data_IF_825514752669
#
_entry.id   IF_825514752669
#
_cell.length_a   1.000
_cell.length_b   1.000
_cell.length_c   1.000
_cell.angle_alpha   90.00
_cell.angle_beta   90.00
_cell.angle_gamma   90.00
#
_symmetry.space_group_name_H-M   'P 1'
#
loop_
_entity.id
_entity.type
_entity.pdbx_description
1 polymer ?
#
# COMPACT_ATOMS: atom_id res chain seq x y z
N UNK A 1 -24.26 4.47 -9.10
CA UNK A 1 -24.58 4.76 -7.52
C UNK A 1 -24.46 3.05 -6.36
N UNK A 2 -25.05 1.95 -7.21
CA UNK A 2 -25.00 0.68 -5.84
C UNK A 2 -23.30 0.22 -6.19
N UNK A 3 -22.36 0.64 -7.10
CA UNK A 3 -21.00 0.38 -6.90
C UNK A 3 -20.32 1.55 -5.55
N UNK A 4 -20.65 2.62 -5.74
CA UNK A 4 -20.02 3.28 -4.42
C UNK A 4 -20.38 3.16 -3.37
N UNK A 5 -21.95 2.96 -3.36
CA UNK A 5 -22.51 2.04 -2.26
C UNK A 5 -21.85 0.65 -1.85
N UNK A 6 -21.25 0.05 -2.59
CA UNK A 6 -20.28 -1.35 -2.42
C UNK A 6 -19.41 -1.43 -2.19
N UNK A 7 -18.29 -0.03 -2.30
CA UNK A 7 -16.98 0.32 -2.29
C UNK A 7 -17.10 0.84 -0.49
N UNK A 8 -18.26 1.64 -0.55
CA UNK A 8 -18.82 2.27 1.31
C UNK A 8 -18.93 0.96 1.83
N UNK A 9 -19.74 0.11 1.29
CA UNK A 9 -19.98 -1.20 2.59
C UNK A 9 -19.43 -1.89 2.83
N UNK A 10 -18.20 -2.25 1.95
CA UNK A 10 -16.88 -2.87 1.95
C UNK A 10 -15.99 -2.11 3.31
N UNK A 11 -16.10 -0.55 2.85
CA UNK A 11 -15.48 0.53 3.51
C UNK A 11 -16.46 0.41 4.87
N UNK A 12 -17.55 0.40 5.52
CA UNK A 12 -17.85 0.38 6.64
C UNK A 12 -18.01 -0.96 7.35
N UNK A 13 -17.91 -2.09 6.87
CA UNK A 13 -17.44 -2.86 7.22
C UNK A 13 -16.00 -3.34 7.68
N UNK A 14 -15.03 -2.92 6.90
CA UNK A 14 -13.50 -2.55 6.58
C UNK A 14 -13.17 -1.90 8.09
N UNK A 15 -13.63 -0.87 8.10
CA UNK A 15 -13.33 0.39 9.26
C UNK A 15 -13.50 -0.51 10.75
N UNK A 16 -15.31 -1.19 10.64
CA UNK A 16 -15.98 -1.71 12.09
C UNK A 16 -15.50 -2.78 12.42
N UNK A 17 -14.97 -3.30 11.30
CA UNK A 17 -14.20 -4.60 11.89
C UNK A 17 -12.46 -4.68 11.97
N UNK A 18 -12.18 -3.43 11.56
CA UNK A 18 -10.41 -2.49 11.86
C UNK A 18 -10.51 -1.87 13.37
N UNK A 19 -11.63 -1.36 13.74
CA UNK A 19 -11.89 -0.41 15.04
C UNK A 19 -12.08 -1.88 16.59
N UNK A 20 -12.32 -2.69 15.73
CA UNK A 20 -13.12 -4.10 17.05
C UNK A 20 -11.77 -4.60 17.12
N UNK A 21 -10.68 -4.67 16.05
CA UNK A 21 -9.48 -5.39 16.05
C UNK A 21 -8.41 -4.78 16.74
N UNK A 22 -8.16 -3.30 16.48
CA UNK A 22 -7.30 -2.42 17.33
C UNK A 22 -7.86 -2.11 18.48
N UNK A 23 -9.06 -2.40 19.36
CA UNK A 23 -9.04 -2.38 20.62
C UNK A 23 -8.21 -3.88 21.22
N UNK A 24 -8.22 -4.45 20.58
CA UNK A 24 -7.18 -6.13 20.90
C UNK A 24 -5.42 -5.83 20.63
N UNK A 25 -5.26 -4.94 19.77
CA UNK A 25 -3.66 -4.85 19.07
C UNK A 25 -2.78 -4.61 20.31
N UNK A 26 -3.20 -3.95 21.25
CA UNK A 26 -2.49 -4.41 22.73
C UNK A 26 -1.38 -5.43 23.11
N UNK A 27 -1.81 -6.24 22.71
CA UNK A 27 -0.94 -7.53 22.33
C UNK A 27 0.25 -7.86 21.21
N UNK A 28 0.39 -7.04 20.24
CA UNK A 28 1.28 -7.44 19.65
C UNK A 28 2.14 -7.24 19.90
N UNK A 29 2.70 -6.49 21.00
CA UNK A 29 4.24 -7.13 21.15
C UNK A 29 3.90 -7.93 22.01
N UNK A 30 3.48 -8.48 22.60
CA UNK A 30 3.37 -9.76 23.53
C UNK A 30 3.64 -11.59 22.49
N UNK A 31 3.05 -11.29 21.13
CA UNK A 31 3.11 -12.08 19.63
C UNK A 31 4.58 -11.92 18.91
N UNK A 32 5.58 -10.60 19.52
CA UNK A 32 6.66 -10.66 18.65
C UNK A 32 7.65 -11.63 19.64
N UNK A 33 7.75 -11.57 20.80
CA UNK A 33 8.61 -12.68 21.63
C UNK A 33 8.61 -13.80 21.43
N UNK A 34 7.41 -14.62 20.94
CA UNK A 34 7.26 -15.94 20.49
C UNK A 34 8.06 -16.62 19.52
N UNK A 35 7.70 -15.33 18.80
CA UNK A 35 8.32 -15.59 17.09
C UNK A 35 9.88 -15.47 17.21
N UNK A 36 10.33 -14.64 18.05
CA UNK A 36 12.13 -14.85 18.52
C UNK A 36 12.56 -15.69 18.67
N UNK A 37 12.11 -16.57 19.90
CA UNK A 37 12.65 -17.83 20.08
C UNK A 37 12.23 -18.91 19.44
N UNK A 38 10.75 -18.97 18.45
CA UNK A 38 11.15 -20.21 17.22
C UNK A 38 12.70 -19.53 15.70
N UNK A 39 12.98 -18.43 15.75
CA UNK A 39 13.90 -18.37 14.76
C UNK A 39 15.37 -18.05 15.57
N UNK A 40 15.69 -18.44 16.35
CA UNK A 40 16.77 -18.55 17.49
C UNK A 40 17.69 -17.23 17.12
N UNK A 41 18.26 -17.14 18.13
CA UNK A 41 18.96 -15.96 18.45
C UNK A 41 20.14 -14.92 17.65
N UNK A 42 20.29 -15.29 16.06
CA UNK A 42 20.48 -15.06 15.37
C UNK A 42 20.79 -14.46 14.35
N UNK A 43 19.45 -14.22 14.08
CA UNK A 43 18.99 -13.44 12.99
C UNK A 43 17.48 -12.43 13.92
N UNK A 44 17.96 -11.02 13.91
CA UNK A 44 17.18 -9.52 14.36
C UNK A 44 16.79 -9.24 12.71
N UNK A 45 15.34 -9.67 12.75
CA UNK A 45 14.20 -9.44 11.52
C UNK A 45 14.42 -7.99 11.15
N UNK A 46 15.09 -7.13 10.69
CA UNK A 46 15.13 -5.73 10.25
C UNK A 46 13.80 -5.24 9.42
N UNK A 47 12.62 -4.94 10.48
CA UNK A 47 11.29 -4.70 10.00
C UNK A 47 11.27 -3.17 8.91
N UNK A 48 11.98 -2.13 9.36
CA UNK A 48 12.19 -1.26 8.24
C UNK A 48 13.02 -2.04 7.09
N UNK A 49 13.50 -3.16 6.86
CA UNK A 49 14.08 -3.70 5.71
C UNK A 49 12.80 -4.27 5.29
N UNK A 50 12.31 -5.00 6.03
CA UNK A 50 11.02 -5.80 5.49
C UNK A 50 9.58 -5.05 4.88
N UNK A 51 9.29 -3.95 5.46
CA UNK A 51 9.03 -2.50 5.01
C UNK A 51 8.93 -2.41 3.89
N UNK A 52 10.62 -2.12 3.96
CA UNK A 52 10.93 -1.18 2.39
C UNK A 52 10.97 -2.31 1.32
N UNK A 53 11.00 -3.52 1.30
CA UNK A 53 10.93 -4.71 -0.02
C UNK A 53 9.67 -4.76 -0.07
N UNK A 54 8.96 -4.85 0.87
CA UNK A 54 7.70 -4.71 0.74
C UNK A 54 6.28 -3.36 -0.02
N UNK A 55 7.19 -2.10 0.15
CA UNK A 55 6.93 -1.14 0.00
C UNK A 55 7.09 -1.63 -1.70
N UNK A 56 8.52 -1.57 -2.50
CA UNK A 56 8.94 -1.96 -3.41
C UNK A 56 7.64 -2.70 -4.19
N UNK A 57 7.49 -3.66 -3.79
CA UNK A 57 6.69 -5.06 -4.26
C UNK A 57 5.19 -4.21 -4.79
N UNK A 58 4.99 -3.54 -3.77
CA UNK A 58 3.44 -2.96 -3.68
C UNK A 58 3.89 -1.75 -4.90
N UNK A 59 4.45 -1.21 -5.01
CA UNK A 59 4.84 0.15 -6.07
C UNK A 59 5.26 -0.83 -7.41
N UNK A 60 5.48 -1.57 -7.53
CA UNK A 60 5.53 -2.31 -9.04
C UNK A 60 4.43 -2.99 -9.02
N UNK A 61 3.13 -3.53 -8.38
CA UNK A 61 1.99 -3.45 -8.34
C UNK A 61 1.25 -2.37 -9.49
N UNK A 62 1.52 -1.23 -8.31
CA UNK A 62 0.80 0.12 -8.41
C UNK A 62 1.11 0.32 -10.15
N UNK A 63 2.47 0.51 -10.47
CA UNK A 63 2.74 0.39 -11.76
C UNK A 63 2.45 -0.66 -12.99
N UNK A 64 1.96 -1.39 -12.52
CA UNK A 64 1.81 -2.43 -13.29
C UNK A 64 -0.03 -2.46 -13.25
N UNK A 65 -0.64 -2.14 -12.54
CA UNK A 65 -2.30 -1.55 -12.62
C UNK A 65 -2.35 -0.18 -13.41
N UNK A 66 -1.49 1.00 -13.54
CA UNK A 66 -1.59 1.62 -14.60
C UNK A 66 -1.14 1.80 -15.61
N UNK A 67 -0.21 0.86 -15.77
CA UNK A 67 -0.25 0.67 -17.18
C UNK A 67 -0.99 -0.45 -18.18
N UNK A 68 -1.78 -1.57 -17.39
CA UNK A 68 -2.85 -2.33 -17.85
C UNK A 68 -3.86 -1.04 -18.04
N UNK A 69 -4.23 -0.10 -17.36
CA UNK A 69 -5.47 0.27 -17.15
C UNK A 69 -5.38 1.35 -18.75
N UNK A 70 -3.96 1.92 -18.39
CA UNK A 70 -3.47 2.74 -20.15
C UNK A 70 -3.69 1.99 -20.99
N UNK A 71 -3.51 0.80 -21.13
CA UNK A 71 -3.47 -0.12 -22.54
C UNK A 71 -5.30 -0.41 -22.76
N UNK A 72 -6.17 -0.54 -21.54
CA UNK A 72 -7.27 -0.79 -21.64
C UNK A 72 -8.21 0.59 -21.80
N UNK A 73 -7.62 1.72 -21.88
CA UNK A 73 -8.10 2.72 -22.59
C UNK A 73 -8.65 3.21 -20.96
N UNK A 74 -8.17 2.89 -20.01
CA UNK A 74 -9.21 2.95 -18.41
C UNK A 74 -10.20 2.32 -18.38
N UNK A 75 -10.36 1.21 -18.92
CA UNK A 75 -11.44 0.36 -18.47
C UNK A 75 -10.40 -0.72 -17.76
N UNK A 76 -11.39 -1.06 -16.20
CA UNK A 76 -10.99 -2.16 -15.68
C UNK A 76 -10.81 -3.19 -16.03
N UNK A 77 -9.86 -4.43 -16.24
CA UNK A 77 -9.37 -5.42 -16.57
C UNK A 77 -10.21 -6.90 -15.40
N UNK A 78 -10.73 -7.41 -16.17
CA UNK A 78 -11.92 -8.48 -15.36
C UNK A 78 -10.86 -9.60 -14.89
N UNK A 79 -9.53 -9.11 -14.59
CA UNK A 79 -8.41 -10.15 -13.90
C UNK A 79 -8.23 -10.64 -13.06
N UNK A 80 -8.05 -11.33 -12.16
CA UNK A 80 -7.91 -12.02 -11.15
C UNK A 80 -6.35 -11.15 -10.50
N UNK A 81 -5.70 -11.41 -11.47
CA UNK A 81 -4.25 -10.74 -10.83
C UNK A 81 -4.63 -9.02 -10.34
N UNK A 82 -5.12 -8.30 -11.07
CA UNK A 82 -5.67 -6.82 -10.71
C UNK A 82 -6.64 -6.74 -9.54
N UNK A 83 -7.99 -7.58 -9.40
CA UNK A 83 -8.50 -7.78 -8.32
C UNK A 83 -7.64 -7.61 -7.11
N UNK A 84 -6.38 -8.76 -7.06
CA UNK A 84 -5.44 -8.85 -6.18
C UNK A 84 -4.25 -7.95 -5.63
N UNK A 85 -3.89 -7.24 -6.74
CA UNK A 85 -3.08 -6.17 -6.74
C UNK A 85 -3.75 -5.04 -6.08
N UNK A 86 -5.02 -4.58 -6.39
CA UNK A 86 -5.70 -3.77 -5.74
C UNK A 86 -6.39 -4.25 -3.83
N UNK A 87 -6.17 -5.37 -3.84
CA UNK A 87 -6.38 -5.63 -2.50
C UNK A 87 -5.51 -5.48 -1.93
N UNK A 88 -4.19 -5.68 -2.10
CA UNK A 88 -2.91 -5.27 -1.82
C UNK A 88 -1.98 -3.97 -1.55
N UNK A 89 -2.63 -3.40 -2.44
CA UNK A 89 -2.55 -1.76 -2.06
C UNK A 89 -3.02 -1.21 -1.18
N UNK A 90 -4.59 -1.56 -0.83
CA UNK A 90 -5.19 -1.41 0.76
C UNK A 90 -4.89 -1.51 1.71
N UNK A 91 -4.50 -3.17 1.87
CA UNK A 91 -3.80 -3.88 3.04
C UNK A 91 -2.40 -3.08 3.20
N UNK A 92 -1.79 -2.85 2.59
CA UNK A 92 -0.18 -2.13 2.64
C UNK A 92 -0.83 -0.26 2.88
N UNK A 93 -2.12 0.25 2.76
CA UNK A 93 -1.90 0.90 3.36
C UNK A 93 -2.04 1.06 4.91
N UNK A 94 -2.89 -0.02 5.23
CA UNK A 94 -2.68 -0.34 7.01
C UNK A 94 -1.61 -0.66 7.25
N UNK A 95 -1.11 -1.31 6.96
CA UNK A 95 0.67 -1.67 7.19
C UNK A 95 1.22 -0.55 7.12
N UNK A 96 1.08 0.66 6.67
CA UNK A 96 1.55 1.63 6.63
C UNK A 96 1.36 2.85 7.55
N UNK A 97 -0.06 3.04 7.92
CA UNK A 97 -0.59 3.18 9.24
C UNK A 97 -0.05 2.79 10.21
N UNK A 98 0.02 1.54 10.37
CA UNK A 98 0.73 0.52 11.67
C UNK A 98 2.51 1.16 11.90
N UNK A 99 2.96 1.14 10.65
CA UNK A 99 4.17 1.66 10.54
C UNK A 99 4.82 2.87 10.93
N UNK A 100 3.76 3.74 10.48
CA UNK A 100 4.28 5.70 11.00
C UNK A 100 4.18 5.32 12.99
N UNK A 101 3.12 3.96 13.28
CA UNK A 101 2.70 4.44 14.83
C UNK A 101 3.70 3.65 15.54
N UNK A 102 3.53 2.44 15.01
CA UNK A 102 4.79 1.69 15.88
C UNK A 102 5.63 0.74 15.49
N UNK A 103 6.29 1.55 14.37
CA UNK A 103 7.62 1.25 14.01
C UNK A 103 8.56 2.10 14.43
N UNK A 104 9.78 1.45 14.59
CA UNK A 104 10.53 2.02 15.26
C UNK A 104 11.89 2.19 14.20
N UNK A 105 11.21 3.11 13.28
CA UNK A 105 11.65 3.83 12.00
C UNK A 105 13.19 4.61 11.92
N UNK A 106 14.23 4.59 11.73
CA UNK A 106 15.17 5.81 11.97
C UNK A 106 14.51 7.04 10.78
N UNK A 107 14.83 8.23 11.38
CA UNK A 107 14.13 9.34 10.66
C UNK A 107 14.01 9.11 9.37
N UNK A 108 14.43 9.05 8.42
CA UNK A 108 14.49 8.73 7.07
C UNK A 108 13.73 8.15 6.07
N UNK A 109 13.61 7.05 6.81
CA UNK A 109 13.05 5.76 6.89
C UNK A 109 11.44 5.87 6.64
N UNK A 110 10.77 6.54 7.85
CA UNK A 110 10.18 7.00 8.04
C UNK A 110 9.51 7.68 6.92
N UNK A 111 9.79 8.37 5.95
CA UNK A 111 8.91 9.08 4.86
C UNK A 111 8.29 8.38 4.62
N UNK A 112 9.08 7.04 4.02
CA UNK A 112 8.35 6.22 2.99
C UNK A 112 6.68 5.63 3.07
N UNK A 113 6.39 4.95 4.78
CA UNK A 113 5.18 4.88 5.05
C UNK A 113 4.43 6.20 5.52
N UNK A 114 4.80 7.26 5.34
CA UNK A 114 3.82 8.43 5.50
C UNK A 114 4.20 8.79 4.18
N UNK A 115 4.60 9.02 3.25
CA UNK A 115 4.18 8.92 1.54
C UNK A 115 3.12 7.84 0.90
N UNK A 116 3.50 7.00 1.25
CA UNK A 116 2.29 6.10 0.80
C UNK A 116 0.86 6.21 1.64
N UNK A 117 0.75 6.77 2.68
CA UNK A 117 -0.57 7.19 3.23
C UNK A 117 -0.76 8.24 2.45
N UNK A 118 -0.11 9.32 2.42
CA UNK A 118 -0.62 10.39 1.87
C UNK A 118 -1.04 10.21 0.31
N UNK A 119 -0.30 9.44 -0.36
CA UNK A 119 -0.62 9.01 -1.70
C UNK A 119 -2.22 8.69 -1.76
N UNK A 120 -2.58 7.28 -1.02
CA UNK A 120 -3.25 6.93 -1.14
C UNK A 120 -4.74 7.37 -1.02
N UNK A 121 -4.89 8.11 0.31
CA UNK A 121 -5.53 9.26 1.02
C UNK A 121 -5.67 10.78 -0.54
N UNK A 122 -4.58 10.85 -1.06
CA UNK A 122 -5.14 12.05 -2.34
C UNK A 122 -5.36 10.84 -3.02
N UNK A 123 -4.96 10.02 -3.62
CA UNK A 123 -5.10 9.57 -4.58
C UNK A 123 -7.18 8.90 -4.59
N UNK A 124 -7.47 8.64 -3.62
CA UNK A 124 -9.21 8.91 -3.40
C UNK A 124 -9.52 10.14 -3.59
N UNK A 125 -8.88 11.20 -3.01
CA UNK A 125 -9.69 12.25 -3.09
C UNK A 125 -10.00 12.72 -4.48
N UNK A 126 -8.89 12.67 -5.09
CA UNK A 126 -8.15 12.83 -6.77
C UNK A 126 -9.36 11.84 -7.74
N UNK A 127 -9.30 10.64 -7.20
CA UNK A 127 -10.28 9.72 -8.06
C UNK A 127 -11.88 10.10 -7.66
N UNK A 128 -12.18 10.77 -6.81
CA UNK A 128 -13.41 10.68 -6.41
C UNK A 128 -14.14 12.73 -7.58
N UNK A 129 -12.74 13.28 -7.49
CA UNK A 129 -13.15 14.47 -8.10
C UNK A 129 -12.97 14.42 -9.67
N UNK A 130 -12.06 13.00 -9.65
CA UNK A 130 -12.40 12.98 -11.42
C UNK A 130 -13.53 12.36 -11.78
N UNK A 131 -13.98 11.12 -11.29
CA UNK A 131 -15.39 10.34 -11.73
C UNK A 131 -16.36 11.49 -12.21
N UNK A 132 -16.60 12.14 -10.72
CA UNK A 132 -17.94 12.92 -10.54
C UNK A 132 -18.64 13.17 -11.59
N UNK A 133 -17.70 14.19 -12.80
CA UNK A 133 -18.71 14.24 -13.98
C UNK A 133 -18.76 13.13 -14.99
N UNK A 134 -18.27 11.94 -14.68
CA UNK A 134 -18.58 10.78 -15.34
C UNK A 134 -19.51 9.81 -14.16
N UNK A 135 -20.29 10.40 -13.07
CA UNK A 135 -21.47 9.36 -12.35
C UNK A 135 -22.51 9.33 -12.54
N UNK A 136 -22.91 10.56 -13.99
CA UNK A 136 -24.61 10.67 -14.30
C UNK A 136 -24.80 9.75 -15.42
N UNK A 137 -23.04 9.22 -15.91
CA UNK A 137 -23.33 8.24 -17.21
C UNK A 137 -23.35 6.86 -16.96
N UNK A 138 -22.76 6.39 -15.85
CA UNK A 138 -22.32 4.99 -15.41
C UNK A 138 -23.39 4.54 -14.83
N UNK A 139 -24.62 3.57 -16.29
CA UNK A 139 -25.22 2.62 -15.41
C UNK A 139 -24.75 1.04 -14.92
N UNK A 140 -23.47 0.89 -15.29
CA UNK A 140 -23.08 -0.02 -15.17
C UNK A 140 -21.24 -0.19 -14.63
N UNK A 141 -20.95 -0.87 -13.54
CA UNK A 141 -19.27 -1.13 -12.91
C UNK A 141 -18.87 -1.17 -14.44
N UNK A 142 -18.82 -1.96 -15.92
CA UNK A 142 -18.57 -2.57 -16.92
C UNK A 142 -18.21 -0.83 -18.17
N UNK A 143 -19.02 0.07 -17.49
CA UNK A 143 -19.14 1.46 -18.49
C UNK A 143 -18.63 2.29 -17.65
N UNK A 144 -17.80 2.03 -16.50
CA UNK A 144 -17.06 2.99 -15.71
C UNK A 144 -15.60 3.10 -16.06
N UNK A 145 -14.71 3.82 -16.75
CA UNK A 145 -13.82 4.57 -17.00
C UNK A 145 -12.57 5.21 -15.93
N UNK A 146 -11.39 4.72 -15.72
CA UNK A 146 -10.57 5.06 -14.52
C UNK A 146 -9.77 6.74 -15.69
N UNK A 147 -10.30 7.80 -15.81
CA UNK A 147 -9.04 8.95 -16.22
C UNK A 147 -7.76 8.99 -16.31
N UNK A 148 -7.24 8.96 -17.95
CA UNK A 148 -5.50 9.10 -17.99
C UNK A 148 -5.01 9.55 -17.00
N UNK A 149 -5.51 10.54 -16.34
CA UNK A 149 -4.73 11.79 -15.66
C UNK A 149 -4.35 11.00 -14.09
N UNK A 150 -5.36 10.20 -13.87
CA UNK A 150 -5.60 9.13 -12.54
C UNK A 150 -4.04 8.03 -12.44
N UNK A 151 -4.27 7.60 -14.04
CA UNK A 151 -3.36 7.16 -14.24
C UNK A 151 -1.64 7.19 -14.30
N UNK A 152 -2.06 8.39 -14.48
CA UNK A 152 -0.55 9.10 -14.40
C UNK A 152 0.16 9.28 -13.49
N UNK A 153 -0.70 10.09 -12.38
CA UNK A 153 -0.42 9.99 -11.03
C UNK A 153 -0.03 8.77 -10.44
N UNK A 154 -0.82 7.59 -10.54
CA UNK A 154 -0.57 6.59 -9.65
C UNK A 154 0.99 5.73 -10.14
N UNK A 155 1.12 6.03 -11.68
CA UNK A 155 2.23 5.34 -12.43
C UNK A 155 3.72 6.59 -11.84
N UNK A 156 3.64 7.89 -11.76
CA UNK A 156 4.49 8.62 -11.26
C UNK A 156 5.04 8.62 -9.82
N UNK A 157 3.66 8.37 -8.91
CA UNK A 157 4.17 7.93 -7.53
C UNK A 157 4.89 6.17 -7.41
N UNK A 158 4.28 5.55 -8.01
CA UNK A 158 4.95 4.00 -8.00
C UNK A 158 6.55 4.53 -8.50
N UNK A 159 6.77 4.88 -9.40
CA UNK A 159 8.29 5.03 -9.94
C UNK A 159 8.79 6.00 -8.70
N UNK A 160 8.44 6.96 -8.11
CA UNK A 160 9.12 7.91 -6.95
C UNK A 160 9.21 6.78 -5.71
N UNK A 161 8.39 6.32 -5.33
CA UNK A 161 8.06 5.59 -3.85
C UNK A 161 8.92 4.41 -4.66
N UNK A 162 9.27 3.90 -5.51
CA UNK A 162 10.98 2.42 -5.97
C UNK A 162 12.20 3.66 -5.44
N UNK A 163 12.06 4.13 -6.29
CA UNK A 163 13.81 4.94 -6.38
C UNK A 163 14.12 5.63 -4.77
N UNK A 164 13.16 5.59 -4.12
CA UNK A 164 13.55 6.35 -2.72
C UNK A 164 13.23 5.23 -1.73
N UNK A 165 12.52 3.95 -1.78
CA UNK A 165 12.41 2.78 -1.03
C UNK A 165 14.08 2.11 -1.59
N UNK A 166 14.50 2.50 -2.66
CA UNK A 166 16.09 1.66 -3.27
C UNK A 166 16.70 2.67 -2.39
N UNK A 167 16.66 3.60 -2.92
CA UNK A 167 17.89 4.86 -2.19
C UNK A 167 18.16 4.73 -0.84
N UNK A 168 16.90 4.73 0.31
CA UNK A 168 16.73 4.48 1.63
C UNK A 168 17.35 2.92 1.97
N UNK A 169 17.22 2.18 1.38
CA UNK A 169 17.37 0.84 1.46
C UNK A 169 18.85 0.47 1.09
N UNK A 170 19.48 0.89 0.51
CA UNK A 170 20.99 1.44 -0.16
C UNK A 170 21.86 1.53 1.10
N UNK A 171 21.10 2.91 1.25
CA UNK A 171 22.03 3.88 2.62
C UNK A 171 21.56 2.79 3.62
N UNK A 172 20.62 2.18 4.27
CA UNK A 172 20.71 1.49 5.57
C UNK A 172 21.84 0.63 5.51
N UNK A 173 21.86 -0.18 4.11
CA UNK A 173 23.17 -1.00 4.35
C UNK A 173 24.64 0.02 3.94
N UNK A 174 24.91 0.24 3.62
CA UNK A 174 25.86 1.37 3.63
C UNK A 174 26.35 1.72 5.03
N UNK A 175 25.37 1.90 5.84
CA UNK A 175 25.36 2.42 7.37
C UNK A 175 25.55 1.23 8.09
N UNK A 176 25.47 -0.01 8.03
CA UNK A 176 25.33 -0.91 9.19
C UNK A 176 24.22 -1.00 9.69
N UNK A 177 22.82 -0.46 9.02
CA UNK A 177 21.43 -0.70 10.13
C UNK A 177 20.81 -2.18 9.37
N UNK A 178 21.38 -2.29 8.26
CA UNK A 178 20.92 -4.08 7.54
C UNK A 178 22.48 -4.49 7.63
N UNK A 179 22.66 -5.58 8.66
CA UNK A 179 23.79 -6.16 8.43
C UNK A 179 23.42 -7.92 7.69
N UNK A 180 24.01 -8.53 6.58
CA UNK A 180 23.29 -9.61 5.90
C UNK A 180 24.73 -9.96 6.65
N UNK A 181 24.38 -10.85 7.84
CA UNK A 181 25.80 -12.38 8.20
C UNK A 181 25.30 -13.30 7.28
N UNK A 182 26.50 -13.09 5.94
CA UNK A 182 26.50 -14.77 5.35
C UNK A 182 27.34 -15.05 5.72
N UNK A 183 26.46 -16.49 6.48
CA UNK A 183 27.68 -17.58 7.28
C UNK A 183 28.05 -18.64 5.77
#
# INVERSE_FOLDING_TARGET
MRFVLNIASVWQLSTATLLHTFSGMSALPALANPLNHLIGDSYTLNWQAIYLVGTLIVALLIAYESIVLKKNLGKLPQSTLFSVSSILETVWLMVSVVAVYYGEFISIAKVVPFAYILYSVFGWIYGFYLLKDQASDIKDVDDMSMPIKYMDYSLSFSLVIMVTSIAIFINMLMNGVIAFNLA
#
